data_IF_168165431710
#
_entry.id   IF_168165431710
#
_cell.length_a   1.000
_cell.length_b   1.000
_cell.length_c   1.000
_cell.angle_alpha   90.00
_cell.angle_beta   90.00
_cell.angle_gamma   90.00
#
_symmetry.space_group_name_H-M   'P 1'
#
loop_
_entity.id
_entity.type
_entity.pdbx_description
1 polymer ?
2 non-polymer ?
3 non-polymer ?
4 non-polymer ?
5 non-polymer ?
6 water ?
#
# COMPACT_ATOMS: atom_id res chain seq x y z
N UNK A 26 -21.07 18.98 2.84
CA UNK A 26 -20.43 17.66 2.55
C UNK A 26 -20.22 17.54 1.04
N UNK A 27 -19.06 17.05 0.61
CA UNK A 27 -18.80 16.94 -0.82
C UNK A 27 -19.13 15.55 -1.37
N UNK A 28 -19.49 15.49 -2.65
CA UNK A 28 -19.81 14.24 -3.34
C UNK A 28 -18.63 13.81 -4.22
N UNK A 29 -17.85 12.84 -3.76
CA UNK A 29 -16.69 12.37 -4.53
C UNK A 29 -17.09 11.32 -5.57
N UNK A 30 -16.63 11.49 -6.79
CA UNK A 30 -16.99 10.58 -7.89
C UNK A 30 -15.85 9.62 -8.28
N UNK A 31 -14.62 10.00 -7.96
CA UNK A 31 -13.43 9.21 -8.25
C UNK A 31 -12.70 8.99 -6.92
N UNK A 32 -12.47 7.73 -6.54
CA UNK A 32 -11.83 7.42 -5.26
C UNK A 32 -10.60 6.57 -5.55
N UNK A 33 -9.45 7.07 -5.13
CA UNK A 33 -8.20 6.37 -5.28
C UNK A 33 -7.83 5.71 -3.96
N UNK A 34 -7.29 4.51 -4.04
CA UNK A 34 -6.82 3.78 -2.88
C UNK A 34 -5.36 3.33 -3.02
N UNK A 35 -4.59 3.47 -1.95
CA UNK A 35 -3.30 2.81 -1.87
C UNK A 35 -3.64 1.31 -1.59
N UNK A 36 -2.65 0.45 -1.64
CA UNK A 36 -2.88 -1.00 -1.49
C UNK A 36 -2.53 -1.49 -0.09
N UNK A 37 -1.23 -1.68 0.16
CA UNK A 37 -0.75 -2.18 1.44
C UNK A 37 -1.18 -1.25 2.57
N UNK A 38 -1.75 -1.82 3.62
CA UNK A 38 -2.21 -1.07 4.76
C UNK A 38 -3.49 -0.30 4.59
N UNK A 39 -4.09 -0.40 3.39
CA UNK A 39 -5.30 0.35 3.05
C UNK A 39 -6.37 -0.64 2.59
N UNK A 40 -6.06 -1.41 1.57
CA UNK A 40 -6.94 -2.49 1.12
C UNK A 40 -6.59 -3.82 1.67
N UNK A 41 -5.31 -4.13 1.68
CA UNK A 41 -4.80 -5.45 2.11
C UNK A 41 -3.57 -5.30 3.00
N UNK A 42 -3.35 -6.30 3.84
CA UNK A 42 -2.23 -6.29 4.79
C UNK A 42 -1.18 -7.32 4.30
N UNK A 43 0.03 -6.87 3.99
CA UNK A 43 1.06 -7.76 3.46
C UNK A 43 1.94 -8.39 4.52
N UNK A 44 1.61 -8.20 5.79
CA UNK A 44 2.47 -8.63 6.89
C UNK A 44 3.04 -10.05 6.77
N UNK A 45 2.17 -11.01 6.51
CA UNK A 45 2.60 -12.42 6.46
C UNK A 45 3.72 -12.66 5.44
N UNK A 46 3.46 -12.28 4.17
CA UNK A 46 4.43 -12.51 3.13
C UNK A 46 5.71 -11.73 3.26
N UNK A 47 5.63 -10.48 3.74
CA UNK A 47 6.84 -9.70 3.91
C UNK A 47 7.71 -10.31 5.01
N UNK A 48 7.11 -10.60 6.15
CA UNK A 48 7.88 -11.13 7.27
C UNK A 48 8.43 -12.53 6.95
N UNK A 49 7.65 -13.35 6.26
CA UNK A 49 8.13 -14.70 5.91
C UNK A 49 9.27 -14.65 4.89
N UNK A 50 9.22 -13.67 3.98
CA UNK A 50 10.26 -13.48 2.98
C UNK A 50 11.56 -13.07 3.66
N UNK A 51 11.47 -12.13 4.62
CA UNK A 51 12.64 -11.73 5.38
C UNK A 51 13.20 -12.91 6.19
N UNK A 52 12.31 -13.64 6.86
CA UNK A 52 12.69 -14.80 7.66
C UNK A 52 13.46 -15.82 6.82
N UNK A 53 12.93 -16.09 5.63
CA UNK A 53 13.55 -17.02 4.69
C UNK A 53 14.95 -16.55 4.29
N UNK A 54 15.09 -15.24 4.06
CA UNK A 54 16.37 -14.68 3.69
C UNK A 54 17.34 -14.82 4.86
N UNK A 55 16.95 -14.32 6.03
CA UNK A 55 17.80 -14.46 7.23
C UNK A 55 18.23 -15.91 7.45
N UNK A 56 17.29 -16.84 7.28
CA UNK A 56 17.60 -18.27 7.39
C UNK A 56 18.71 -18.70 6.45
N UNK A 57 18.72 -18.16 5.23
CA UNK A 57 19.73 -18.53 4.25
C UNK A 57 21.14 -18.24 4.77
N UNK A 58 21.26 -17.31 5.72
CA UNK A 58 22.55 -16.97 6.31
C UNK A 58 22.68 -17.53 7.73
N UNK A 59 21.79 -18.46 8.08
CA UNK A 59 21.81 -19.11 9.39
C UNK A 59 21.30 -18.27 10.55
N UNK A 60 20.45 -17.29 10.27
CA UNK A 60 19.88 -16.43 11.32
C UNK A 60 18.42 -16.85 11.56
N UNK A 61 18.11 -17.24 12.80
CA UNK A 61 16.78 -17.70 13.19
C UNK A 61 16.03 -16.54 13.82
N UNK A 62 14.81 -16.26 13.36
CA UNK A 62 13.98 -15.18 13.93
C UNK A 62 12.50 -15.53 13.93
N UNK A 63 11.79 -15.07 14.95
CA UNK A 63 10.34 -15.24 15.03
C UNK A 63 9.73 -14.17 14.15
N UNK A 64 8.62 -14.48 13.48
CA UNK A 64 7.95 -13.51 12.58
C UNK A 64 7.52 -12.23 13.30
N UNK A 65 7.12 -12.34 14.57
CA UNK A 65 6.70 -11.16 15.36
C UNK A 65 7.80 -10.10 15.43
N UNK A 66 9.05 -10.54 15.46
CA UNK A 66 10.21 -9.64 15.56
C UNK A 66 10.61 -9.02 14.20
N UNK A 67 9.94 -9.44 13.13
CA UNK A 67 10.21 -8.91 11.78
C UNK A 67 9.14 -7.92 11.34
N UNK A 68 8.08 -7.77 12.12
CA UNK A 68 7.02 -6.85 11.79
C UNK A 68 7.55 -5.41 11.59
N UNK A 69 8.55 -5.05 12.38
CA UNK A 69 9.14 -3.71 12.31
C UNK A 69 9.87 -3.42 11.01
N UNK A 70 10.04 -4.44 10.16
CA UNK A 70 10.72 -4.27 8.88
C UNK A 70 9.75 -4.10 7.70
N UNK A 71 8.47 -4.03 8.02
CA UNK A 71 7.43 -3.70 7.06
C UNK A 71 7.43 -2.18 6.94
N UNK A 72 7.88 -1.67 5.80
CA UNK A 72 7.95 -0.23 5.60
C UNK A 72 9.29 0.25 5.07
N UNK A 73 10.37 0.05 5.84
CA UNK A 73 11.65 0.56 5.37
C UNK A 73 12.25 -0.28 4.24
N UNK A 74 13.15 0.33 3.46
CA UNK A 74 13.79 -0.44 2.40
C UNK A 74 14.53 -1.64 2.96
N UNK A 75 14.53 -2.74 2.23
CA UNK A 75 15.27 -3.93 2.67
C UNK A 75 16.75 -3.63 2.98
N UNK A 76 17.36 -2.68 2.25
CA UNK A 76 18.75 -2.30 2.47
C UNK A 76 18.96 -1.85 3.91
N UNK A 77 18.05 -0.99 4.40
CA UNK A 77 18.15 -0.49 5.78
C UNK A 77 18.06 -1.64 6.77
N UNK A 78 17.13 -2.56 6.54
CA UNK A 78 16.97 -3.69 7.41
C UNK A 78 18.22 -4.55 7.48
N UNK A 79 18.69 -5.01 6.32
CA UNK A 79 19.88 -5.86 6.31
C UNK A 79 21.17 -5.13 6.68
N UNK A 80 21.29 -3.87 6.24
CA UNK A 80 22.51 -3.09 6.49
C UNK A 80 22.51 -2.42 7.88
N UNK A 81 21.44 -1.71 8.24
CA UNK A 81 21.41 -1.01 9.54
C UNK A 81 21.07 -1.90 10.74
N UNK A 82 20.20 -2.89 10.56
CA UNK A 82 19.80 -3.75 11.67
C UNK A 82 20.69 -4.99 11.76
N UNK A 83 20.82 -5.72 10.65
CA UNK A 83 21.62 -6.94 10.65
C UNK A 83 23.10 -6.73 10.31
N UNK A 84 23.47 -5.50 9.93
CA UNK A 84 24.86 -5.13 9.64
C UNK A 84 25.56 -6.01 8.62
N UNK A 85 24.83 -6.37 7.58
CA UNK A 85 25.34 -7.14 6.46
C UNK A 85 26.10 -6.20 5.55
N UNK A 86 27.24 -6.66 5.04
CA UNK A 86 28.06 -5.87 4.12
C UNK A 86 27.28 -5.66 2.82
N UNK A 87 27.62 -4.61 2.08
CA UNK A 87 26.94 -4.30 0.80
C UNK A 87 26.72 -5.50 -0.14
N UNK A 88 27.66 -6.44 -0.17
CA UNK A 88 27.54 -7.62 -1.02
C UNK A 88 26.60 -8.67 -0.41
N UNK A 89 26.75 -8.93 0.90
CA UNK A 89 25.88 -9.87 1.61
C UNK A 89 24.45 -9.32 1.68
N UNK A 90 24.35 -7.98 1.69
CA UNK A 90 23.07 -7.29 1.72
C UNK A 90 22.27 -7.52 0.43
N UNK A 91 22.96 -7.63 -0.70
CA UNK A 91 22.27 -7.89 -1.97
C UNK A 91 21.85 -9.35 -2.04
N UNK A 92 22.67 -10.25 -1.53
CA UNK A 92 22.33 -11.68 -1.48
C UNK A 92 21.06 -11.86 -0.64
N UNK A 93 20.96 -11.10 0.45
CA UNK A 93 19.80 -11.16 1.35
C UNK A 93 18.53 -10.67 0.63
N UNK A 94 18.68 -9.62 -0.17
CA UNK A 94 17.56 -9.09 -0.93
C UNK A 94 17.13 -10.10 -2.00
N UNK A 95 18.10 -10.77 -2.63
CA UNK A 95 17.78 -11.76 -3.65
C UNK A 95 16.98 -12.91 -3.04
N UNK A 96 17.38 -13.37 -1.86
CA UNK A 96 16.68 -14.47 -1.19
C UNK A 96 15.27 -14.06 -0.81
N UNK A 97 15.13 -12.83 -0.32
CA UNK A 97 13.81 -12.28 0.00
C UNK A 97 12.91 -12.32 -1.24
N UNK A 98 13.42 -11.80 -2.35
CA UNK A 98 12.66 -11.75 -3.60
C UNK A 98 12.26 -13.12 -4.10
N UNK A 99 13.17 -14.08 -3.96
CA UNK A 99 12.92 -15.45 -4.35
C UNK A 99 11.70 -16.00 -3.60
N UNK A 100 11.69 -15.86 -2.28
CA UNK A 100 10.56 -16.34 -1.49
C UNK A 100 9.30 -15.51 -1.77
N UNK A 101 9.45 -14.22 -1.97
CA UNK A 101 8.27 -13.39 -2.16
C UNK A 101 7.54 -13.73 -3.48
N UNK A 102 8.32 -13.88 -4.55
CA UNK A 102 7.74 -14.21 -5.85
C UNK A 102 7.09 -15.58 -5.83
N UNK A 103 7.66 -16.50 -5.07
CA UNK A 103 7.16 -17.89 -5.00
C UNK A 103 5.92 -18.02 -4.10
N UNK A 104 6.00 -17.46 -2.89
CA UNK A 104 4.91 -17.62 -1.91
C UNK A 104 4.48 -16.36 -1.18
N UNK A 105 5.41 -15.45 -0.95
CA UNK A 105 5.11 -14.22 -0.21
C UNK A 105 3.98 -13.41 -0.85
N UNK A 106 3.95 -13.40 -2.18
CA UNK A 106 2.94 -12.61 -2.92
C UNK A 106 1.52 -13.09 -2.62
N UNK A 107 1.37 -14.36 -2.26
CA UNK A 107 0.05 -14.91 -1.95
C UNK A 107 -0.29 -14.83 -0.46
N UNK A 108 0.62 -14.29 0.35
CA UNK A 108 0.43 -14.19 1.78
C UNK A 108 0.06 -12.76 2.18
N UNK A 109 -1.20 -12.44 1.96
CA UNK A 109 -1.79 -11.15 2.31
C UNK A 109 -3.14 -11.41 2.94
N UNK A 110 -3.65 -10.43 3.68
CA UNK A 110 -4.97 -10.51 4.30
C UNK A 110 -5.76 -9.27 3.96
N UNK A 111 -6.95 -9.45 3.41
CA UNK A 111 -7.78 -8.30 3.09
C UNK A 111 -8.36 -7.75 4.39
N UNK A 112 -8.44 -6.43 4.51
CA UNK A 112 -8.98 -5.85 5.74
C UNK A 112 -10.45 -6.20 5.86
N UNK A 113 -10.86 -6.54 7.07
CA UNK A 113 -12.25 -6.87 7.30
C UNK A 113 -13.15 -5.74 6.82
N UNK A 114 -14.19 -6.11 6.09
CA UNK A 114 -15.26 -5.22 5.55
C UNK A 114 -14.89 -4.42 4.31
N UNK A 115 -13.65 -4.56 3.86
CA UNK A 115 -13.23 -3.79 2.68
C UNK A 115 -13.98 -4.24 1.43
N UNK A 116 -14.16 -5.56 1.25
CA UNK A 116 -14.87 -6.01 0.04
C UNK A 116 -16.27 -5.40 -0.01
N UNK A 117 -16.98 -5.41 1.12
CA UNK A 117 -18.31 -4.80 1.20
C UNK A 117 -18.30 -3.31 0.84
N UNK A 118 -17.34 -2.54 1.36
CA UNK A 118 -17.37 -1.10 1.06
C UNK A 118 -17.03 -0.87 -0.41
N UNK A 119 -16.09 -1.64 -0.97
CA UNK A 119 -15.79 -1.49 -2.41
C UNK A 119 -17.04 -1.77 -3.24
N UNK A 120 -17.75 -2.85 -2.90
CA UNK A 120 -19.00 -3.23 -3.60
C UNK A 120 -20.03 -2.08 -3.49
N UNK A 121 -20.14 -1.50 -2.29
CA UNK A 121 -21.07 -0.39 -2.08
C UNK A 121 -20.72 0.84 -2.93
N UNK A 122 -19.45 1.18 -2.97
CA UNK A 122 -19.00 2.32 -3.76
C UNK A 122 -19.25 2.08 -5.27
N UNK A 123 -18.85 0.90 -5.72
CA UNK A 123 -19.02 0.52 -7.11
C UNK A 123 -20.47 0.54 -7.56
N UNK A 124 -21.35 0.02 -6.72
CA UNK A 124 -22.76 -0.03 -7.03
C UNK A 124 -23.39 1.35 -7.06
N UNK A 125 -22.73 2.32 -6.41
CA UNK A 125 -23.20 3.69 -6.44
C UNK A 125 -22.62 4.45 -7.62
N UNK A 126 -21.88 3.75 -8.48
CA UNK A 126 -21.34 4.35 -9.68
C UNK A 126 -20.01 5.07 -9.54
N UNK A 127 -19.35 4.95 -8.40
CA UNK A 127 -18.06 5.63 -8.22
C UNK A 127 -16.99 4.93 -9.02
N UNK A 128 -16.03 5.71 -9.53
CA UNK A 128 -14.88 5.17 -10.23
C UNK A 128 -13.81 4.96 -9.15
N UNK A 129 -13.34 3.72 -9.06
CA UNK A 129 -12.37 3.32 -8.05
C UNK A 129 -11.05 3.02 -8.76
N UNK A 130 -9.98 3.55 -8.20
CA UNK A 130 -8.65 3.37 -8.77
C UNK A 130 -7.68 2.96 -7.67
N UNK A 131 -6.60 2.28 -8.06
CA UNK A 131 -5.51 1.98 -7.14
C UNK A 131 -4.29 2.77 -7.60
N UNK A 132 -3.68 3.49 -6.66
CA UNK A 132 -2.45 4.24 -6.88
C UNK A 132 -1.52 3.85 -5.74
N UNK A 133 -0.47 3.11 -6.06
CA UNK A 133 0.41 2.53 -5.07
C UNK A 133 1.87 2.56 -5.52
N UNK A 134 2.76 2.49 -4.53
CA UNK A 134 4.19 2.39 -4.78
C UNK A 134 4.56 0.91 -4.97
N UNK A 135 3.68 0.00 -4.60
CA UNK A 135 3.91 -1.44 -4.77
C UNK A 135 3.99 -1.72 -6.28
N UNK A 136 4.81 -2.69 -6.73
CA UNK A 136 4.82 -2.97 -8.17
C UNK A 136 3.43 -3.32 -8.70
N UNK A 137 3.09 -2.78 -9.85
CA UNK A 137 1.78 -3.03 -10.45
C UNK A 137 1.43 -4.50 -10.51
N UNK A 138 2.37 -5.33 -10.96
CA UNK A 138 2.11 -6.78 -11.10
C UNK A 138 1.68 -7.38 -9.76
N UNK A 139 2.32 -6.97 -8.68
CA UNK A 139 1.93 -7.47 -7.37
C UNK A 139 0.53 -6.96 -6.95
N UNK A 140 0.26 -5.67 -7.16
CA UNK A 140 -1.04 -5.08 -6.82
C UNK A 140 -2.17 -5.79 -7.57
N UNK A 141 -1.97 -5.99 -8.87
CA UNK A 141 -2.98 -6.67 -9.67
C UNK A 141 -3.15 -8.13 -9.23
N UNK A 142 -2.05 -8.81 -8.94
CA UNK A 142 -2.08 -10.20 -8.49
C UNK A 142 -2.90 -10.32 -7.20
N UNK A 143 -2.62 -9.44 -6.25
CA UNK A 143 -3.32 -9.43 -4.96
C UNK A 143 -4.79 -9.08 -5.08
N UNK A 144 -5.13 -8.11 -5.91
CA UNK A 144 -6.51 -7.71 -6.03
C UNK A 144 -7.31 -8.83 -6.73
N UNK A 145 -6.66 -9.49 -7.70
CA UNK A 145 -7.23 -10.65 -8.36
C UNK A 145 -7.43 -11.80 -7.35
N UNK A 146 -6.45 -12.04 -6.47
CA UNK A 146 -6.52 -13.11 -5.43
C UNK A 146 -7.72 -12.98 -4.50
N UNK A 147 -8.10 -11.74 -4.19
CA UNK A 147 -9.26 -11.42 -3.33
C UNK A 147 -10.54 -11.14 -4.05
N UNK A 148 -10.51 -11.33 -5.36
CA UNK A 148 -11.67 -11.14 -6.21
C UNK A 148 -12.23 -9.71 -6.11
N UNK A 149 -11.35 -8.73 -5.94
CA UNK A 149 -11.78 -7.33 -5.87
C UNK A 149 -11.23 -6.47 -7.04
N UNK A 150 -10.38 -7.07 -7.89
CA UNK A 150 -9.84 -6.43 -9.09
C UNK A 150 -10.97 -5.83 -9.92
N UNK A 151 -12.06 -6.60 -10.02
CA UNK A 151 -13.23 -6.23 -10.79
C UNK A 151 -13.86 -4.87 -10.44
N UNK A 152 -13.61 -4.35 -9.25
CA UNK A 152 -14.22 -3.07 -8.84
C UNK A 152 -13.39 -1.84 -9.22
N UNK A 153 -12.16 -2.05 -9.69
CA UNK A 153 -11.25 -0.96 -10.03
C UNK A 153 -11.12 -0.77 -11.53
N UNK A 154 -11.27 0.46 -11.97
CA UNK A 154 -11.12 0.78 -13.39
C UNK A 154 -9.69 0.66 -13.84
N UNK A 155 -8.77 1.24 -13.05
CA UNK A 155 -7.35 1.21 -13.34
C UNK A 155 -6.59 0.92 -12.07
N UNK A 156 -5.47 0.23 -12.23
CA UNK A 156 -4.58 -0.13 -11.12
C UNK A 156 -3.21 0.27 -11.58
N UNK A 157 -2.58 1.17 -10.82
CA UNK A 157 -1.26 1.71 -11.12
C UNK A 157 -0.31 1.62 -9.94
N UNK A 158 0.79 0.89 -10.17
CA UNK A 158 1.88 0.75 -9.21
C UNK A 158 3.19 1.07 -9.89
N UNK A 159 4.27 0.59 -9.29
CA UNK A 159 5.59 0.78 -9.83
C UNK A 159 5.98 -0.39 -10.74
N UNK A 160 7.13 -0.26 -11.39
CA UNK A 160 7.61 -1.33 -12.25
C UNK A 160 8.37 -2.33 -11.42
N UNK A 161 8.30 -3.61 -11.78
CA UNK A 161 9.08 -4.64 -11.09
C UNK A 161 10.56 -4.30 -11.31
N UNK A 162 11.41 -4.61 -10.35
CA UNK A 162 12.84 -4.31 -10.48
C UNK A 162 13.02 -2.95 -11.18
N UNK A 163 12.34 -1.94 -10.63
CA UNK A 163 12.42 -0.58 -11.13
C UNK A 163 12.56 0.35 -9.93
N UNK A 164 12.58 1.64 -10.20
CA UNK A 164 12.67 2.64 -9.13
C UNK A 164 11.28 2.75 -8.47
N UNK A 165 11.24 2.83 -7.14
CA UNK A 165 9.96 2.96 -6.42
C UNK A 165 9.32 4.27 -6.87
N UNK A 166 8.10 4.20 -7.41
CA UNK A 166 7.44 5.39 -7.90
C UNK A 166 6.86 6.20 -6.75
N UNK A 167 7.04 7.52 -6.81
CA UNK A 167 6.47 8.45 -5.85
C UNK A 167 4.95 8.48 -5.97
N UNK A 168 4.29 8.86 -4.88
CA UNK A 168 2.86 8.83 -4.85
C UNK A 168 2.21 9.86 -5.78
N UNK A 169 2.70 11.10 -5.78
CA UNK A 169 2.09 12.12 -6.66
C UNK A 169 2.12 11.67 -8.13
N UNK A 170 3.18 10.96 -8.51
CA UNK A 170 3.35 10.51 -9.89
C UNK A 170 2.35 9.45 -10.30
N UNK A 171 2.12 8.50 -9.40
CA UNK A 171 1.18 7.44 -9.70
C UNK A 171 -0.27 7.96 -9.62
N UNK A 172 -0.55 8.89 -8.69
CA UNK A 172 -1.87 9.53 -8.60
C UNK A 172 -2.16 10.29 -9.87
N UNK A 173 -1.22 11.11 -10.31
CA UNK A 173 -1.42 11.87 -11.53
C UNK A 173 -1.63 10.93 -12.73
N UNK A 174 -0.82 9.89 -12.82
CA UNK A 174 -0.94 8.93 -13.93
C UNK A 174 -2.35 8.35 -14.03
N UNK A 175 -2.90 7.93 -12.89
CA UNK A 175 -4.18 7.27 -12.91
C UNK A 175 -5.33 8.25 -13.18
N UNK A 176 -5.23 9.49 -12.68
CA UNK A 176 -6.21 10.52 -13.02
C UNK A 176 -6.15 10.89 -14.51
N UNK A 177 -4.94 10.92 -15.07
CA UNK A 177 -4.82 11.25 -16.47
C UNK A 177 -5.54 10.18 -17.32
N UNK A 178 -5.55 8.93 -16.88
CA UNK A 178 -6.24 7.86 -17.63
C UNK A 178 -7.75 8.06 -17.64
N UNK A 179 -8.26 8.75 -16.62
CA UNK A 179 -9.68 8.99 -16.47
C UNK A 179 -10.10 10.27 -17.13
N UNK A 180 -9.13 11.03 -17.63
CA UNK A 180 -9.38 12.29 -18.30
C UNK A 180 -10.20 13.16 -17.37
N UNK A 181 -9.70 13.34 -16.15
CA UNK A 181 -10.43 14.14 -15.15
C UNK A 181 -10.28 15.63 -15.35
N UNK A 182 -11.40 16.34 -15.18
CA UNK A 182 -11.41 17.80 -15.18
C UNK A 182 -11.72 18.34 -13.78
N UNK A 183 -12.82 17.88 -13.16
CA UNK A 183 -13.19 18.41 -11.84
C UNK A 183 -12.49 17.67 -10.75
N UNK A 184 -11.27 18.11 -10.42
CA UNK A 184 -10.51 17.45 -9.35
C UNK A 184 -11.19 17.58 -8.00
N UNK A 185 -12.18 18.47 -7.85
CA UNK A 185 -12.88 18.58 -6.57
C UNK A 185 -13.70 17.32 -6.22
N UNK A 186 -14.00 16.48 -7.21
CA UNK A 186 -14.77 15.27 -6.93
C UNK A 186 -13.84 14.06 -6.79
N UNK A 187 -12.54 14.31 -6.56
CA UNK A 187 -11.53 13.25 -6.44
C UNK A 187 -10.99 13.17 -5.01
N UNK A 188 -10.78 11.94 -4.52
CA UNK A 188 -10.25 11.74 -3.17
C UNK A 188 -9.31 10.54 -3.13
N UNK A 189 -8.22 10.69 -2.37
CA UNK A 189 -7.23 9.65 -2.15
C UNK A 189 -7.38 9.05 -0.74
N UNK A 190 -7.34 7.73 -0.67
CA UNK A 190 -7.46 7.00 0.60
C UNK A 190 -6.17 6.22 0.85
N UNK A 191 -5.56 6.41 2.01
CA UNK A 191 -4.31 5.75 2.30
C UNK A 191 -3.98 5.73 3.78
N UNK A 192 -2.98 4.92 4.14
CA UNK A 192 -2.59 4.74 5.55
C UNK A 192 -1.25 5.38 5.93
N UNK A 193 -0.62 6.11 5.02
CA UNK A 193 0.65 6.76 5.34
C UNK A 193 0.67 8.20 4.95
N UNK A 194 1.57 8.94 5.59
CA UNK A 194 1.79 10.33 5.19
C UNK A 194 2.06 10.48 3.68
N UNK A 195 2.71 9.50 3.07
CA UNK A 195 3.08 9.56 1.65
C UNK A 195 1.87 9.69 0.74
N UNK A 196 0.79 9.03 1.13
CA UNK A 196 -0.48 9.12 0.41
C UNK A 196 -1.09 10.50 0.53
N UNK A 197 -1.01 11.09 1.73
CA UNK A 197 -1.58 12.42 1.97
C UNK A 197 -0.73 13.49 1.29
N UNK A 198 0.59 13.36 1.39
CA UNK A 198 1.53 14.31 0.72
C UNK A 198 1.30 14.26 -0.81
N UNK A 199 1.11 13.05 -1.33
CA UNK A 199 0.83 12.85 -2.76
C UNK A 199 -0.45 13.56 -3.16
N UNK A 200 -1.50 13.35 -2.38
CA UNK A 200 -2.79 13.98 -2.63
C UNK A 200 -2.69 15.50 -2.64
N UNK A 201 -1.97 16.04 -1.66
CA UNK A 201 -1.82 17.48 -1.57
C UNK A 201 -1.03 18.07 -2.74
N UNK A 202 -0.04 17.34 -3.23
CA UNK A 202 0.74 17.82 -4.38
C UNK A 202 -0.12 17.90 -5.65
N UNK A 203 -1.10 17.02 -5.75
CA UNK A 203 -1.99 16.93 -6.89
C UNK A 203 -3.19 17.86 -6.72
N UNK A 204 -3.51 18.24 -5.49
CA UNK A 204 -4.62 19.13 -5.22
C UNK A 204 -5.95 18.43 -5.04
N UNK A 205 -5.92 17.23 -4.45
CA UNK A 205 -7.12 16.49 -4.16
C UNK A 205 -7.24 16.22 -2.66
N UNK A 206 -8.47 15.95 -2.23
CA UNK A 206 -8.78 15.63 -0.86
C UNK A 206 -8.20 14.24 -0.49
N UNK A 207 -8.19 13.96 0.80
CA UNK A 207 -7.65 12.72 1.32
C UNK A 207 -8.32 12.21 2.59
N UNK A 208 -8.30 10.88 2.69
CA UNK A 208 -8.72 10.17 3.89
C UNK A 208 -7.47 9.43 4.39
N UNK A 209 -7.04 9.77 5.60
CA UNK A 209 -5.95 9.06 6.25
C UNK A 209 -6.57 7.99 7.15
N UNK A 210 -6.23 6.74 6.93
CA UNK A 210 -6.77 5.67 7.75
C UNK A 210 -5.77 5.30 8.85
N UNK A 211 -6.30 4.84 9.98
CA UNK A 211 -5.49 4.49 11.15
C UNK A 211 -5.36 2.98 11.37
N UNK A 212 -6.02 2.15 10.54
CA UNK A 212 -5.97 0.70 10.70
C UNK A 212 -4.80 0.02 9.98
N UNK A 213 -3.99 0.83 9.29
CA UNK A 213 -2.83 0.35 8.58
C UNK A 213 -1.53 0.59 9.32
N UNK A 214 -0.53 1.02 8.56
CA UNK A 214 0.82 1.14 9.07
C UNK A 214 1.22 2.54 9.53
N UNK A 215 0.35 3.51 9.34
CA UNK A 215 0.60 4.87 9.80
C UNK A 215 -0.01 5.09 11.18
N UNK A 216 0.77 5.70 12.07
CA UNK A 216 0.28 6.07 13.37
C UNK A 216 -0.61 7.31 13.32
N UNK A 217 -1.42 7.49 14.37
CA UNK A 217 -2.19 8.72 14.49
C UNK A 217 -1.26 9.95 14.46
N UNK A 218 -0.11 9.85 15.11
CA UNK A 218 0.85 10.93 15.11
C UNK A 218 1.21 11.30 13.67
N UNK A 219 1.58 10.30 12.88
CA UNK A 219 1.97 10.54 11.50
C UNK A 219 0.84 11.10 10.65
N UNK A 220 -0.31 10.45 10.73
CA UNK A 220 -1.45 10.82 9.91
C UNK A 220 -1.95 12.23 10.29
N UNK A 221 -2.12 12.48 11.58
CA UNK A 221 -2.63 13.76 12.03
C UNK A 221 -1.69 14.89 11.64
N UNK A 222 -0.39 14.64 11.72
CA UNK A 222 0.58 15.66 11.36
C UNK A 222 0.61 15.96 9.85
N UNK A 223 0.15 15.01 9.02
CA UNK A 223 0.08 15.20 7.57
C UNK A 223 -1.17 16.01 7.17
N UNK A 224 -2.10 16.17 8.11
CA UNK A 224 -3.31 16.98 7.93
C UNK A 224 -4.20 16.59 6.72
N UNK A 225 -4.65 15.32 6.68
CA UNK A 225 -5.56 14.93 5.60
C UNK A 225 -6.92 15.60 5.75
N UNK A 226 -7.77 15.47 4.75
CA UNK A 226 -9.10 16.07 4.79
C UNK A 226 -9.91 15.39 5.88
N UNK A 227 -9.73 14.09 6.01
CA UNK A 227 -10.45 13.28 6.99
C UNK A 227 -9.54 12.20 7.56
N UNK A 228 -9.84 11.79 8.79
CA UNK A 228 -9.16 10.67 9.44
C UNK A 228 -10.21 9.61 9.83
N UNK A 229 -9.95 8.34 9.53
CA UNK A 229 -10.84 7.24 9.95
C UNK A 229 -10.10 6.14 10.71
N UNK A 230 -10.75 5.57 11.73
CA UNK A 230 -10.17 4.49 12.52
C UNK A 230 -10.33 3.13 11.87
N UNK A 231 -11.42 2.91 11.15
CA UNK A 231 -11.72 1.62 10.61
C UNK A 231 -12.31 1.70 9.21
N UNK A 232 -12.35 0.54 8.57
CA UNK A 232 -12.84 0.43 7.20
C UNK A 232 -14.27 0.90 7.06
N UNK A 233 -15.14 0.46 7.95
CA UNK A 233 -16.56 0.84 7.87
C UNK A 233 -16.80 2.35 7.86
N UNK A 234 -15.96 3.10 8.56
CA UNK A 234 -16.10 4.56 8.58
C UNK A 234 -15.85 5.24 7.22
N UNK A 235 -15.17 4.56 6.30
CA UNK A 235 -14.97 5.10 4.95
C UNK A 235 -16.33 5.43 4.28
N UNK A 236 -17.32 4.57 4.49
CA UNK A 236 -18.70 4.74 3.98
C UNK A 236 -19.32 6.07 4.36
N UNK A 237 -19.07 6.50 5.58
CA UNK A 237 -19.67 7.70 6.13
C UNK A 237 -19.16 8.97 5.44
N UNK A 238 -17.96 8.89 4.86
CA UNK A 238 -17.34 10.02 4.16
C UNK A 238 -17.65 9.99 2.66
N UNK A 239 -17.63 8.79 2.10
CA UNK A 239 -17.81 8.66 0.65
C UNK A 239 -19.23 8.51 0.17
N UNK A 240 -20.09 7.98 1.04
CA UNK A 240 -21.49 7.83 0.73
C UNK A 240 -22.25 8.70 1.77
#
# INVERSE_FOLDING_TARGET
MHHHHHHSSGVDLGTENLYFQSNAMKKNYEIVLFDLDGTLTDPKEGITKSIQYSLNSFGIKEDLENLDQFIGPPLHDTFKEYYKFEDKKAKEAVEKYREYFADKGIFENKIYENMKEILEMLYKNGKILLVATSKPTVFAETILRYFDIDRYFKYIAGSNLDGTRVNKNEVIQYVLDLCNVKDKDKVIMVGDRKYDIIGAKKIGIDSIGVLYGYGSFEEISESEPTYIVENVESIKDILL
#
